data_IF_820015851234
#
_entry.id   IF_820015851234
#
_cell.length_a   1.000
_cell.length_b   1.000
_cell.length_c   1.000
_cell.angle_alpha   90.00
_cell.angle_beta   90.00
_cell.angle_gamma   90.00
#
_symmetry.space_group_name_H-M   'P 1'
#
loop_
_entity.id
_entity.type
_entity.pdbx_description
1 polymer ?
#
# COMPACT_ATOMS: atom_id res chain seq x y z
N UNK A 1 1.66 26.46 -69.14
CA UNK A 1 2.36 26.54 -67.53
C UNK A 1 1.63 26.44 -66.54
N UNK A 2 1.41 25.39 -65.67
CA UNK A 2 1.11 24.76 -64.76
C UNK A 2 1.47 25.34 -63.55
N UNK A 3 1.13 25.66 -62.48
CA UNK A 3 2.07 25.96 -61.39
C UNK A 3 1.21 24.62 -60.31
N UNK A 4 2.07 23.76 -59.90
CA UNK A 4 1.68 23.01 -58.77
C UNK A 4 2.12 23.34 -57.09
N UNK A 5 0.71 23.49 -56.54
CA UNK A 5 1.48 23.98 -55.28
C UNK A 5 1.27 23.05 -54.82
N UNK A 6 2.34 22.99 -54.22
CA UNK A 6 3.13 22.01 -52.22
C UNK A 6 2.58 22.69 -51.47
N UNK A 7 1.31 21.61 -51.06
CA UNK A 7 0.86 21.01 -49.79
C UNK A 7 1.50 21.00 -48.55
N UNK A 8 2.56 21.79 -47.53
CA UNK A 8 2.99 21.28 -46.84
C UNK A 8 2.05 20.87 -46.06
N UNK A 9 1.88 19.26 -45.44
CA UNK A 9 1.31 19.06 -44.32
C UNK A 9 2.10 19.24 -42.79
N UNK A 10 1.91 19.96 -42.14
CA UNK A 10 2.70 20.14 -40.87
C UNK A 10 2.00 19.27 -39.90
N UNK A 11 2.95 17.78 -39.44
CA UNK A 11 3.22 16.85 -38.57
C UNK A 11 3.30 17.81 -37.76
N UNK A 12 1.99 18.33 -36.27
CA UNK A 12 2.11 18.63 -35.52
C UNK A 12 2.55 17.06 -34.61
N UNK A 13 3.77 16.97 -34.49
CA UNK A 13 4.66 15.98 -33.20
C UNK A 13 3.63 16.67 -31.84
N UNK A 14 3.11 15.90 -31.38
CA UNK A 14 2.69 16.24 -30.35
C UNK A 14 3.75 15.56 -29.36
N UNK A 15 4.70 15.96 -29.06
CA UNK A 15 5.31 15.94 -27.53
C UNK A 15 4.58 15.99 -26.40
N UNK A 16 4.11 14.29 -26.37
CA UNK A 16 3.81 14.03 -25.22
C UNK A 16 4.76 14.33 -23.94
N UNK A 17 4.47 15.12 -22.86
CA UNK A 17 5.15 15.88 -22.08
C UNK A 17 5.34 15.07 -21.13
N UNK A 18 6.68 14.61 -20.71
CA UNK A 18 7.18 13.82 -19.95
C UNK A 18 6.68 14.49 -18.29
N UNK A 19 5.97 13.29 -17.94
CA UNK A 19 5.11 12.98 -16.32
C UNK A 19 6.15 13.97 -15.20
N UNK A 20 7.38 13.79 -15.57
CA UNK A 20 8.26 13.71 -14.51
C UNK A 20 7.98 15.06 -13.82
N UNK A 21 7.12 15.77 -13.55
CA UNK A 21 6.85 17.14 -12.74
C UNK A 21 6.04 16.26 -11.50
N UNK A 22 5.37 15.29 -11.80
CA UNK A 22 4.28 14.65 -10.70
C UNK A 22 5.47 14.18 -9.74
N UNK A 23 6.51 13.45 -9.58
CA UNK A 23 7.25 12.65 -8.71
C UNK A 23 8.65 13.37 -8.71
N UNK A 24 8.88 14.09 -7.38
CA UNK A 24 10.02 14.63 -6.45
C UNK A 24 11.19 13.58 -5.94
N UNK A 25 12.30 13.81 -6.24
CA UNK A 25 12.94 13.70 -5.54
C UNK A 25 12.86 14.58 -3.83
N UNK A 26 13.09 13.53 -2.57
CA UNK A 26 13.06 14.46 -1.24
C UNK A 26 14.63 14.54 -1.07
N UNK A 27 15.17 15.85 -1.36
CA UNK A 27 16.88 16.85 -1.29
C UNK A 27 16.90 15.92 0.35
N UNK A 28 16.26 15.85 1.43
CA UNK A 28 16.76 15.63 2.43
C UNK A 28 16.78 13.90 3.01
N UNK A 29 15.99 13.35 2.29
CA UNK A 29 15.69 11.82 2.28
C UNK A 29 16.76 11.24 2.65
N UNK A 30 17.28 10.00 3.56
CA UNK A 30 18.12 9.01 3.82
C UNK A 30 18.36 8.58 2.19
N UNK A 31 19.47 8.62 2.11
CA UNK A 31 20.05 7.94 0.66
C UNK A 31 20.88 6.53 0.92
N UNK A 32 20.62 5.22 0.18
CA UNK A 32 20.73 4.29 0.38
C UNK A 32 22.27 3.86 -0.44
N UNK A 33 23.20 3.14 0.19
CA UNK A 33 24.39 3.37 -0.21
C UNK A 33 24.62 2.18 -1.11
N UNK A 34 25.96 2.43 -2.03
CA UNK A 34 26.44 1.36 -3.19
C UNK A 34 25.97 0.14 -3.08
N UNK A 35 26.38 -0.60 -1.72
CA UNK A 35 26.22 -1.71 -1.34
C UNK A 35 24.87 -2.02 -1.18
N UNK A 36 23.84 -1.20 -0.82
CA UNK A 36 22.36 -1.85 -0.31
C UNK A 36 21.68 -1.24 -1.43
N UNK A 37 21.94 -0.48 -2.11
CA UNK A 37 21.25 -0.28 -3.45
C UNK A 37 19.97 0.47 -3.01
N UNK A 38 19.22 0.19 -2.32
CA UNK A 38 17.49 0.50 -2.02
C UNK A 38 17.34 1.05 -0.47
N UNK A 39 16.33 1.59 -0.19
CA UNK A 39 15.06 1.20 1.38
C UNK A 39 14.31 -0.03 0.41
N UNK A 40 14.00 -0.62 1.61
CA UNK A 40 13.09 -1.69 1.44
C UNK A 40 11.63 -1.34 2.02
N UNK A 41 11.15 -0.22 2.58
CA UNK A 41 9.57 -0.09 2.50
C UNK A 41 9.56 1.24 3.50
N UNK A 42 8.58 1.63 3.19
CA UNK A 42 8.16 3.11 4.18
C UNK A 42 6.12 3.08 4.39
N UNK A 43 5.92 4.34 5.60
CA UNK A 43 4.56 3.96 5.01
C UNK A 43 4.26 5.71 5.97
N UNK A 44 3.43 5.86 4.98
CA UNK A 44 3.19 7.72 5.66
C UNK A 44 1.81 7.08 6.56
N UNK A 45 1.29 7.76 7.57
CA UNK A 45 0.34 7.54 8.58
C UNK A 45 -0.99 8.67 7.95
N UNK A 46 -0.33 9.73 7.44
CA UNK A 46 -0.80 10.72 6.76
C UNK A 46 -0.03 11.68 6.04
N UNK A 47 -0.75 13.10 5.34
CA UNK A 47 0.09 14.14 4.81
C UNK A 47 1.68 14.33 5.02
N UNK A 48 1.87 14.42 6.35
CA UNK A 48 3.14 14.89 7.02
C UNK A 48 4.02 13.64 8.20
N UNK A 49 3.09 13.09 8.30
CA UNK A 49 3.97 11.96 9.49
C UNK A 49 4.49 10.82 8.44
N UNK A 50 5.52 9.96 8.58
CA UNK A 50 6.09 8.72 8.24
C UNK A 50 7.09 7.91 8.27
N UNK A 51 7.53 6.92 7.91
CA UNK A 51 8.39 5.88 8.44
C UNK A 51 9.11 5.54 7.25
N UNK A 52 10.59 5.45 7.23
CA UNK A 52 11.02 4.61 6.31
C UNK A 52 12.27 3.67 7.00
N UNK A 53 12.29 2.75 6.12
CA UNK A 53 13.16 1.50 6.97
C UNK A 53 13.84 0.85 5.99
N UNK A 54 15.63 0.69 6.30
CA UNK A 54 16.37 0.20 5.75
C UNK A 54 17.05 -1.46 5.75
N UNK A 55 17.65 -1.81 5.10
CA UNK A 55 18.38 -3.02 5.19
C UNK A 55 19.55 -2.61 5.79
N UNK A 56 19.70 -1.65 6.06
CA UNK A 56 21.07 -1.18 7.57
C UNK A 56 20.99 -1.50 8.71
N UNK A 57 19.21 -1.35 8.75
CA UNK A 57 18.79 -1.58 10.18
C UNK A 57 18.43 -0.19 10.68
N UNK A 58 18.27 0.37 9.93
CA UNK A 58 18.07 1.64 10.36
C UNK A 58 16.27 2.04 10.12
N UNK A 59 15.91 3.01 10.88
CA UNK A 59 14.29 3.58 10.90
C UNK A 59 14.63 4.85 11.21
N UNK A 60 13.54 5.86 10.07
CA UNK A 60 13.64 6.70 10.13
C UNK A 60 12.59 7.30 10.19
N UNK A 61 11.82 8.47 10.76
CA UNK A 61 10.97 9.12 11.19
C UNK A 61 10.78 10.13 10.18
N UNK A 62 9.77 11.16 9.15
CA UNK A 62 9.55 12.48 9.42
C UNK A 62 8.37 12.85 9.67
N UNK A 63 7.80 14.63 9.91
CA UNK A 63 6.60 15.00 10.42
C UNK A 63 6.07 16.21 9.26
N UNK A 64 7.01 16.05 8.38
CA UNK A 64 6.72 17.34 7.54
C UNK A 64 6.65 17.11 5.92
N UNK A 65 6.04 15.39 6.20
CA UNK A 65 6.12 15.35 4.30
C UNK A 65 7.27 14.77 4.14
N UNK A 66 8.40 14.68 4.69
CA UNK A 66 9.74 13.80 4.29
C UNK A 66 10.52 14.78 3.65
N UNK A 67 10.30 16.51 4.00
CA UNK A 67 11.67 17.31 4.29
C UNK A 67 12.36 17.61 4.72
N UNK A 68 12.14 16.70 5.63
CA UNK A 68 13.35 16.30 6.85
C UNK A 68 13.15 14.85 7.78
N UNK A 69 14.63 13.98 7.96
CA UNK A 69 14.03 12.88 8.55
C UNK A 69 14.81 13.01 9.48
N UNK A 70 14.33 12.12 10.75
CA UNK A 70 15.26 11.93 12.14
C UNK A 70 15.55 10.25 12.06
N UNK A 71 16.67 10.06 12.15
CA UNK A 71 16.89 8.55 12.79
C UNK A 71 16.75 8.38 13.71
N UNK A 72 15.68 7.22 14.22
CA UNK A 72 15.33 6.83 15.33
C UNK A 72 15.51 5.45 15.89
N UNK A 73 16.07 4.69 15.25
CA UNK A 73 16.98 3.65 15.49
C UNK A 73 18.31 3.20 14.48
N UNK A 74 19.25 2.43 14.92
CA UNK A 74 20.45 2.06 14.30
C UNK A 74 20.80 0.91 14.78
N UNK A 75 20.19 -0.47 14.56
CA UNK A 75 20.18 -1.95 14.87
C UNK A 75 21.39 -2.42 13.70
N UNK A 76 22.17 -2.48 13.55
CA UNK A 76 23.35 -2.88 12.49
C UNK A 76 23.13 -3.92 12.11
N UNK A 77 22.49 -4.97 13.24
CA UNK A 77 23.00 -6.46 12.76
C UNK A 77 21.36 -6.91 12.21
N UNK A 78 20.70 -6.19 12.46
CA UNK A 78 19.09 -6.34 11.71
C UNK A 78 18.65 -5.38 10.52
N UNK A 79 18.09 -6.44 9.88
CA UNK A 79 17.74 -6.11 8.14
C UNK A 79 15.94 -6.03 8.13
N UNK A 80 15.72 -4.09 8.35
CA UNK A 80 14.53 -3.77 8.22
C UNK A 80 13.68 -3.99 6.93
N UNK A 81 12.83 -4.31 7.00
CA UNK A 81 11.55 -5.20 5.93
C UNK A 81 10.83 -4.22 5.38
N UNK A 82 9.51 -3.77 6.29
CA UNK A 82 8.36 -3.69 6.10
C UNK A 82 8.32 -2.58 7.60
N UNK A 83 7.36 -2.05 7.61
CA UNK A 83 6.64 -0.60 8.75
C UNK A 83 5.43 -0.75 8.41
N UNK A 84 4.40 -0.59 9.37
CA UNK A 84 2.98 -0.14 9.51
C UNK A 84 2.93 0.36 11.00
N UNK A 85 2.03 1.49 11.05
CA UNK A 85 1.02 1.98 11.99
C UNK A 85 -0.49 1.94 12.29
N UNK A 86 -0.64 1.25 13.13
CA UNK A 86 -2.01 1.54 13.41
C UNK A 86 -2.84 2.40 14.27
N UNK A 87 -1.84 3.41 14.75
CA UNK A 87 -2.06 4.87 14.90
C UNK A 87 -1.15 5.88 15.20
N UNK A 88 -0.86 6.43 15.82
CA UNK A 88 0.10 7.77 15.95
C UNK A 88 1.56 7.02 16.48
N UNK A 89 1.25 6.46 17.17
CA UNK A 89 1.95 6.16 18.28
C UNK A 89 2.42 4.94 17.89
N UNK A 90 1.49 3.77 17.99
CA UNK A 90 1.97 2.57 17.69
C UNK A 90 2.00 1.81 16.86
N UNK A 91 3.44 1.53 16.83
CA UNK A 91 3.68 0.80 15.04
C UNK A 91 4.58 -0.65 15.27
N UNK A 92 4.83 -0.73 14.32
CA UNK A 92 5.77 -2.25 13.49
C UNK A 92 6.63 -2.50 12.93
N UNK A 93 7.93 -2.30 12.79
CA UNK A 93 8.87 -2.86 11.66
C UNK A 93 9.13 -4.55 12.07
N UNK A 94 9.20 -4.94 10.65
CA UNK A 94 9.47 -6.66 10.35
C UNK A 94 10.97 -6.49 10.01
N UNK A 95 11.67 -7.38 10.89
CA UNK A 95 13.46 -7.52 10.20
C UNK A 95 13.21 -8.77 9.52
N UNK A 96 13.82 -9.07 8.58
CA UNK A 96 14.13 -10.74 7.99
C UNK A 96 15.10 -11.37 8.35
N UNK A 97 16.34 -10.77 8.97
CA UNK A 97 17.16 -11.44 10.08
C UNK A 97 16.77 -12.08 11.13
N UNK A 98 15.90 -12.23 11.45
CA UNK A 98 15.76 -12.73 12.96
C UNK A 98 17.03 -13.38 13.52
N UNK A 99 17.30 -13.27 14.27
CA UNK A 99 18.31 -14.24 15.35
C UNK A 99 17.94 -15.23 15.95
N UNK A 100 18.64 -16.38 16.68
CA UNK A 100 18.30 -17.33 17.91
C UNK A 100 17.18 -16.73 18.59
N UNK A 101 17.23 -15.43 18.83
CA UNK A 101 16.81 -14.47 20.04
C UNK A 101 15.19 -14.56 19.81
N UNK A 102 14.84 -14.29 18.44
CA UNK A 102 13.45 -14.48 17.63
C UNK A 102 13.22 -12.68 17.64
N UNK A 103 13.98 -11.71 17.53
CA UNK A 103 14.06 -10.20 17.07
C UNK A 103 13.14 -10.28 15.34
N UNK A 104 12.37 -10.83 15.03
CA UNK A 104 11.36 -10.98 14.04
C UNK A 104 10.93 -9.80 13.78
N UNK A 105 10.58 -9.50 14.94
CA UNK A 105 9.70 -7.77 14.92
C UNK A 105 10.32 -6.61 16.08
N UNK A 106 9.96 -5.62 15.57
CA UNK A 106 10.08 -4.43 16.69
C UNK A 106 9.11 -3.39 16.48
N UNK A 107 8.52 -3.07 17.48
CA UNK A 107 7.36 -2.14 18.10
C UNK A 107 7.56 -0.68 18.68
N UNK A 108 6.35 0.05 18.85
CA UNK A 108 6.82 1.32 19.31
C UNK A 108 5.65 1.70 19.86
N UNK A 109 5.16 2.37 21.13
CA UNK A 109 4.23 2.74 21.19
C UNK A 109 4.11 4.57 21.78
N UNK A 110 5.19 4.94 20.97
CA UNK A 110 5.11 6.51 21.16
C UNK A 110 6.09 7.33 20.43
N UNK A 111 5.19 7.00 19.47
CA UNK A 111 5.89 7.13 17.22
C UNK A 111 7.02 6.71 17.09
N UNK A 112 7.84 5.91 17.50
CA UNK A 112 9.34 5.63 17.05
C UNK A 112 10.42 6.52 17.73
N UNK A 113 9.73 7.61 19.01
CA UNK A 113 10.94 7.64 19.92
C UNK A 113 12.14 6.74 20.85
N UNK A 114 11.69 5.53 20.95
CA UNK A 114 12.10 3.99 21.47
C UNK A 114 11.03 2.84 20.52
N UNK A 115 12.05 2.04 20.09
CA UNK A 115 11.53 0.67 19.20
C UNK A 115 12.49 -0.40 20.25
N UNK A 116 11.57 -0.86 20.38
CA UNK A 116 11.69 -2.78 20.99
C UNK A 116 11.58 -3.85 20.59
N UNK A 117 12.43 -4.78 20.77
CA UNK A 117 12.14 -6.05 20.09
C UNK A 117 10.79 -6.82 20.23
N UNK A 118 9.53 -7.45 19.78
CA UNK A 118 8.40 -7.38 20.69
C UNK A 118 8.83 -9.21 21.33
N UNK A 119 8.46 -8.85 22.27
CA UNK A 119 8.88 -10.07 23.68
C UNK A 119 8.26 -11.30 22.74
N UNK A 120 9.02 -12.70 22.75
CA UNK A 120 8.67 -13.98 22.20
C UNK A 120 7.25 -14.68 23.17
N UNK A 121 7.25 -14.34 23.95
CA UNK A 121 6.25 -14.51 25.02
C UNK A 121 4.82 -13.94 24.75
N UNK A 122 4.92 -13.13 23.45
CA UNK A 122 3.65 -12.58 23.09
C UNK A 122 3.03 -13.23 22.00
N UNK A 123 4.02 -14.23 21.01
CA UNK A 123 3.98 -14.97 20.12
C UNK A 123 2.77 -16.17 20.40
N UNK A 124 1.54 -16.24 19.93
CA UNK A 124 0.91 -18.32 20.18
C UNK A 124 1.39 -18.84 18.69
N UNK A 125 1.68 -19.50 19.10
CA UNK A 125 3.15 -20.82 17.80
C UNK A 125 4.17 -20.98 17.49
N UNK A 126 4.79 -20.84 17.15
CA UNK A 126 6.27 -20.97 16.50
C UNK A 126 6.71 -19.68 16.44
N UNK A 127 7.95 -19.25 16.93
CA UNK A 127 8.40 -17.19 16.77
C UNK A 127 8.75 -17.74 15.31
N UNK A 128 8.43 -16.43 14.66
CA UNK A 128 9.04 -16.19 13.12
C UNK A 128 9.80 -16.27 12.55
N UNK A 129 11.04 -17.03 11.62
CA UNK A 129 12.09 -16.40 11.88
C UNK A 129 12.55 -15.40 10.86
N UNK A 130 11.99 -13.97 10.49
CA UNK A 130 11.86 -12.86 9.61
C UNK A 130 10.11 -12.39 8.85
N UNK A 131 10.37 -11.08 8.88
CA UNK A 131 9.32 -10.84 8.07
C UNK A 131 9.48 -9.86 6.71
N UNK A 132 8.83 -9.84 6.05
CA UNK A 132 9.21 -8.96 4.89
C UNK A 132 7.60 -7.95 3.93
N UNK A 133 6.37 -8.77 4.27
CA UNK A 133 5.55 -8.13 3.74
C UNK A 133 4.77 -8.00 5.50
N UNK A 134 3.91 -6.31 5.44
CA UNK A 134 3.07 -5.78 6.95
C UNK A 134 2.05 -5.19 5.72
N UNK A 135 0.78 -5.54 6.74
CA UNK A 135 -0.54 -5.00 5.89
C UNK A 135 -1.16 -4.15 7.00
N UNK A 136 -1.36 -2.94 7.28
CA UNK A 136 -2.35 -2.30 8.44
C UNK A 136 -3.83 -2.29 8.03
N UNK A 137 -4.81 -3.34 8.69
CA UNK A 137 -5.83 -2.96 8.14
C UNK A 137 -6.45 -1.99 9.42
N UNK A 138 -6.58 -1.55 10.25
CA UNK A 138 -7.29 -1.08 10.68
C UNK A 138 -6.81 -0.86 12.34
N UNK A 139 -7.38 -0.42 13.34
CA UNK A 139 -6.54 0.52 14.41
C UNK A 139 -5.83 -0.45 15.16
N UNK A 140 -6.43 -1.68 15.15
CA UNK A 140 -6.16 -3.15 15.85
C UNK A 140 -5.71 -4.12 15.11
N UNK A 141 -6.16 -4.57 14.14
CA UNK A 141 -5.57 -5.42 12.91
C UNK A 141 -4.52 -5.14 12.20
N UNK A 142 -3.55 -6.40 12.09
CA UNK A 142 -2.39 -6.15 11.32
C UNK A 142 -2.00 -7.49 10.76
N UNK A 143 -1.60 -7.73 9.70
CA UNK A 143 -1.08 -9.13 8.90
C UNK A 143 0.36 -8.72 8.11
N UNK A 144 0.66 -9.81 8.49
CA UNK A 144 2.10 -10.19 8.40
C UNK A 144 2.48 -11.06 7.61
N UNK A 145 3.89 -11.45 6.65
CA UNK A 145 4.29 -12.36 5.97
C UNK A 145 5.79 -12.37 6.24
N UNK A 146 5.90 -13.63 5.86
CA UNK A 146 7.64 -13.51 5.79
C UNK A 146 8.34 -15.49 5.63
N UNK A 147 9.47 -15.53 5.21
CA UNK A 147 10.37 -14.78 4.91
C UNK A 147 11.12 -15.44 3.55
N UNK A 148 11.42 -14.53 2.90
CA UNK A 148 12.67 -15.18 1.33
C UNK A 148 13.51 -15.63 2.29
N UNK A 149 13.99 -16.48 1.30
CA UNK A 149 14.33 -18.18 1.62
C UNK A 149 13.89 -18.69 2.71
N UNK A 150 12.29 -18.46 2.63
CA UNK A 150 11.77 -19.53 4.11
C UNK A 150 12.60 -19.20 5.64
N UNK A 151 12.20 -20.13 6.45
CA UNK A 151 11.00 -21.11 6.41
C UNK A 151 10.09 -19.65 6.33
N UNK A 152 8.60 -19.72 5.45
CA UNK A 152 7.39 -19.33 5.31
C UNK A 152 6.80 -18.88 6.48
N UNK A 153 6.19 -17.55 7.17
CA UNK A 153 5.35 -17.48 7.94
C UNK A 153 4.22 -16.51 7.72
N UNK A 154 3.22 -16.72 7.93
CA UNK A 154 2.11 -15.96 8.26
C UNK A 154 1.76 -15.18 10.08
N UNK A 155 1.43 -14.14 10.26
CA UNK A 155 1.26 -13.89 11.46
C UNK A 155 0.45 -12.43 11.25
N UNK A 156 -0.55 -12.84 12.60
CA UNK A 156 -1.86 -11.44 12.58
C UNK A 156 -1.90 -11.41 14.10
N UNK A 157 -2.43 -9.91 13.98
CA UNK A 157 -3.19 -9.57 15.61
C UNK A 157 -4.09 -8.79 15.18
N UNK A 158 -5.14 -8.64 16.41
CA UNK A 158 -6.25 -8.39 16.55
C UNK A 158 -6.49 -7.22 17.40
N UNK A 159 -5.47 -6.78 18.40
CA UNK A 159 -5.11 -6.23 19.38
C UNK A 159 -3.86 -5.05 19.31
N UNK A 160 -3.90 -4.70 17.92
CA UNK A 160 -2.91 -3.50 17.94
C UNK A 160 -1.59 -3.77 17.71
N UNK A 161 -1.36 -5.24 18.23
CA UNK A 161 0.13 -5.98 18.09
C UNK A 161 0.57 -6.26 19.51
N UNK A 162 -0.29 -6.28 20.84
CA UNK A 162 -0.15 -6.61 21.85
C UNK A 162 0.00 -8.34 22.24
N UNK A 163 -0.95 -9.02 21.25
CA UNK A 163 -0.44 -10.44 20.85
C UNK A 163 -0.31 -10.94 19.64
N UNK A 164 0.36 -12.06 19.21
CA UNK A 164 0.22 -12.10 18.21
C UNK A 164 0.32 -13.86 17.49
N UNK A 165 -0.64 -13.89 16.64
CA UNK A 165 -0.79 -15.50 16.14
C UNK A 165 -0.01 -15.30 15.00
N UNK A 166 0.77 -16.91 15.28
CA UNK A 166 2.21 -16.76 14.24
C UNK A 166 1.72 -18.53 13.68
N UNK A 167 1.59 -18.58 12.39
CA UNK A 167 1.54 -19.97 11.27
C UNK A 167 2.80 -20.20 10.48
N UNK A 168 3.22 -21.38 10.70
CA UNK A 168 4.25 -21.51 10.24
C UNK A 168 3.76 -22.40 9.09
N UNK A 169 4.49 -21.81 7.51
CA UNK A 169 3.65 -22.26 6.46
C UNK A 169 4.52 -22.95 5.31
N UNK A 170 5.53 -23.65 5.81
CA UNK A 170 6.60 -23.74 5.18
C UNK A 170 6.38 -25.21 4.55
N UNK A 171 5.31 -25.80 5.01
CA UNK A 171 4.97 -27.12 4.59
C UNK A 171 4.39 -27.01 2.89
N UNK A 172 3.85 -25.82 2.81
CA UNK A 172 2.70 -25.81 2.08
C UNK A 172 3.71 -24.39 0.90
N UNK A 173 4.33 -23.44 1.55
CA UNK A 173 5.05 -22.58 1.02
C UNK A 173 6.74 -22.20 1.16
N UNK A 174 7.71 -22.20 -0.14
CA UNK A 174 8.88 -21.77 0.55
C UNK A 174 9.37 -20.47 0.75
N UNK A 175 8.09 -19.57 0.27
CA UNK A 175 8.65 -18.12 0.76
C UNK A 175 7.62 -17.29 0.75
N UNK A 176 7.30 -15.99 1.52
CA UNK A 176 6.44 -15.21 1.34
C UNK A 176 6.93 -13.42 1.58
N UNK A 177 6.37 -12.60 0.76
CA UNK A 177 7.08 -11.41 0.15
C UNK A 177 6.32 -10.41 0.80
N UNK A 178 5.07 -10.80 0.46
CA UNK A 178 4.21 -9.41 0.05
C UNK A 178 2.25 -10.24 0.60
N UNK A 179 2.03 -8.97 1.45
CA UNK A 179 0.49 -9.43 2.03
C UNK A 179 -0.77 -8.75 2.05
N UNK A 180 -2.02 -8.22 1.15
CA UNK A 180 -2.65 -7.28 1.44
C UNK A 180 -4.23 -8.16 1.83
N UNK A 181 -4.94 -7.48 2.12
CA UNK A 181 -6.36 -8.09 2.92
C UNK A 181 -7.40 -6.27 2.34
N UNK A 182 -8.46 -6.87 2.03
CA UNK A 182 -9.43 -6.20 1.70
C UNK A 182 -10.11 -5.94 3.09
N UNK A 183 -10.38 -6.94 4.06
CA UNK A 183 -11.29 -6.79 5.22
C UNK A 183 -10.47 -7.80 6.07
N UNK A 184 -10.77 -8.28 7.64
CA UNK A 184 -10.44 -9.05 8.49
C UNK A 184 -10.19 -10.20 7.95
N UNK A 185 -11.26 -10.43 6.97
CA UNK A 185 -11.43 -12.32 5.93
C UNK A 185 -10.51 -12.34 4.92
N UNK A 186 -11.04 -11.64 4.34
CA UNK A 186 -10.32 -11.72 2.72
C UNK A 186 -9.38 -11.10 2.86
N UNK A 187 -8.54 -11.87 2.01
CA UNK A 187 -6.79 -11.71 1.49
C UNK A 187 -6.00 -12.03 0.46
N UNK A 188 -4.89 -11.57 0.19
CA UNK A 188 -4.02 -12.24 -0.36
C UNK A 188 -2.25 -12.09 0.24
N UNK A 189 -1.97 -13.55 -0.21
CA UNK A 189 -0.18 -13.49 -0.45
C UNK A 189 0.46 -13.74 -1.34
N UNK A 190 1.64 -13.32 -1.58
CA UNK A 190 2.67 -13.48 -2.65
C UNK A 190 4.00 -13.83 -2.07
N UNK A 191 4.34 -14.81 -2.69
CA UNK A 191 5.77 -15.11 -2.47
C UNK A 191 6.07 -16.19 -3.51
N UNK A 192 6.56 -17.19 -3.19
CA UNK A 192 7.37 -18.72 -3.78
C UNK A 192 7.16 -19.75 -3.70
N UNK A 193 6.80 -20.89 -4.26
CA UNK A 193 6.55 -22.39 -4.05
C UNK A 193 7.68 -22.98 -3.45
N UNK A 194 8.99 -22.49 -3.64
CA UNK A 194 9.97 -23.01 -3.15
C UNK A 194 10.74 -22.05 -2.23
N UNK A 195 11.83 -22.32 -0.88
CA UNK A 195 12.80 -21.40 -0.77
C UNK A 195 13.69 -21.59 -1.29
N UNK A 196 14.51 -22.36 -2.38
CA UNK A 196 15.26 -22.45 -3.00
C UNK A 196 14.72 -21.63 -4.29
N UNK A 197 15.20 -20.56 -4.81
CA UNK A 197 15.03 -19.77 -5.80
C UNK A 197 15.22 -20.22 -7.37
N UNK A 198 16.17 -21.29 -7.15
CA UNK A 198 16.53 -21.98 -8.86
C UNK A 198 14.81 -22.85 -9.18
N UNK A 199 14.81 -23.38 -7.89
CA UNK A 199 13.19 -23.99 -8.43
C UNK A 199 11.75 -23.85 -8.17
N UNK A 200 12.08 -22.24 -7.70
CA UNK A 200 10.74 -21.47 -7.63
C UNK A 200 10.05 -21.13 -8.42
N UNK A 201 8.79 -21.50 -8.37
CA UNK A 201 7.99 -21.02 -8.87
C UNK A 201 7.03 -19.99 -8.52
N UNK A 202 6.53 -18.66 -9.27
CA UNK A 202 5.44 -17.77 -8.88
C UNK A 202 4.70 -17.77 -8.04
N UNK A 203 3.63 -17.87 -7.02
CA UNK A 203 2.70 -18.33 -6.17
C UNK A 203 1.87 -17.01 -5.57
N UNK A 204 0.61 -17.42 -5.41
CA UNK A 204 -0.35 -16.37 -4.76
C UNK A 204 -1.03 -17.18 -4.01
N UNK A 205 -1.68 -17.07 -2.78
CA UNK A 205 -2.36 -17.53 -1.88
C UNK A 205 -3.51 -16.35 -1.70
N UNK A 206 -5.01 -17.08 -1.49
CA UNK A 206 -5.94 -16.28 -1.25
C UNK A 206 -6.64 -16.80 -0.08
N UNK A 207 -6.98 -16.46 0.99
CA UNK A 207 -8.04 -16.63 2.10
C UNK A 207 -9.37 -15.62 1.99
N UNK A 208 -10.26 -16.62 2.75
CA UNK A 208 -11.79 -16.22 2.90
C UNK A 208 -11.97 -16.08 4.33
N UNK A 209 -11.02 -16.63 5.58
CA UNK A 209 -11.44 -16.61 6.86
C UNK A 209 -10.10 -16.79 7.52
N UNK A 210 -9.97 -15.33 6.86
CA UNK A 210 -8.98 -14.39 8.15
C UNK A 210 -7.61 -15.08 7.97
N UNK A 211 -7.09 -15.81 7.25
CA UNK A 211 -5.99 -16.50 6.62
C UNK A 211 -5.63 -17.79 7.74
N UNK A 212 -7.10 -18.43 8.61
CA UNK A 212 -6.84 -19.67 9.60
C UNK A 212 -6.78 -20.67 7.75
N UNK A 213 -7.16 -20.86 6.68
CA UNK A 213 -6.48 -21.39 5.63
C UNK A 213 -6.30 -20.72 4.38
N UNK A 214 -5.88 -21.16 3.51
CA UNK A 214 -5.44 -20.18 2.33
C UNK A 214 -5.24 -21.16 0.88
N UNK A 215 -5.67 -21.09 -0.01
CA UNK A 215 -6.23 -21.41 -1.25
C UNK A 215 -4.79 -21.03 -2.57
N UNK A 216 -4.31 -21.99 -3.27
CA UNK A 216 -3.16 -21.45 -3.97
C UNK A 216 -4.11 -21.06 -5.69
N UNK A 217 -4.44 -19.62 -5.49
CA UNK A 217 -5.13 -19.03 -6.91
C UNK A 217 -4.29 -18.69 -8.39
N UNK A 218 -2.62 -18.64 -8.12
CA UNK A 218 -2.26 -18.44 -9.16
C UNK A 218 -0.69 -19.49 -8.68
N UNK A 219 -0.34 -20.00 -9.74
CA UNK A 219 1.09 -20.80 -9.54
C UNK A 219 1.80 -20.67 -10.96
N UNK A 220 2.49 -19.92 -10.95
CA UNK A 220 3.76 -19.37 -12.57
C UNK A 220 4.05 -20.93 -13.08
N UNK A 221 4.17 -21.17 -14.27
CA UNK A 221 4.86 -22.52 -14.78
C UNK A 221 6.17 -22.45 -14.98
N UNK A 222 7.10 -21.47 -15.13
CA UNK A 222 8.16 -20.62 -14.60
C UNK A 222 9.24 -20.65 -13.62
N UNK A 223 9.98 -21.27 -13.70
CA UNK A 223 10.86 -21.54 -12.50
C UNK A 223 11.64 -20.08 -12.13
N UNK A 224 12.54 -19.98 -11.32
CA UNK A 224 13.08 -19.10 -10.97
C UNK A 224 12.66 -17.74 -10.90
N UNK A 225 10.99 -17.77 -10.45
CA UNK A 225 9.90 -16.49 -10.49
C UNK A 225 9.79 -16.73 -9.13
N UNK A 226 9.38 -15.86 -8.30
CA UNK A 226 8.46 -14.72 -6.94
C UNK A 226 7.68 -13.68 -6.85
N UNK A 227 6.91 -13.96 -6.47
CA UNK A 227 5.92 -12.40 -6.12
C UNK A 227 6.44 -11.53 -5.11
N UNK A 228 6.76 -10.16 -5.59
CA UNK A 228 7.49 -9.02 -5.42
C UNK A 228 6.35 -8.23 -4.75
N UNK A 229 5.46 -7.65 -5.15
CA UNK A 229 4.83 -6.64 -4.69
C UNK A 229 3.12 -6.24 -5.25
N UNK A 230 2.35 -5.99 -4.27
CA UNK A 230 1.32 -5.95 -4.39
C UNK A 230 0.62 -4.69 -4.81
N UNK A 231 -0.09 -4.12 -5.44
CA UNK A 231 -1.13 -2.66 -5.35
C UNK A 231 -2.55 -3.33 -5.83
N UNK A 232 -3.55 -2.73 -5.18
CA UNK A 232 -5.12 -2.29 -5.29
C UNK A 232 -5.53 -1.59 -5.73
N UNK A 233 -5.69 -0.62 -6.81
CA UNK A 233 -6.19 0.84 -6.99
C UNK A 233 -8.19 0.60 -6.69
N UNK A 234 -8.21 -0.82 -7.06
CA UNK A 234 -10.02 -0.63 -6.53
C UNK A 234 -10.14 -1.94 -5.91
N UNK A 235 -11.03 -1.85 -5.11
CA UNK A 235 -11.68 -3.97 -4.39
C UNK A 235 -11.31 -4.99 -5.74
N UNK A 236 -11.44 -4.85 -6.89
CA UNK A 236 -11.61 -5.75 -7.29
C UNK A 236 -10.21 -5.58 -8.73
N UNK A 237 -9.77 -4.91 -8.91
CA UNK A 237 -8.68 -4.73 -9.90
C UNK A 237 -7.33 -4.73 -8.89
N UNK A 238 -6.33 -5.25 -9.20
CA UNK A 238 -4.76 -5.79 -8.92
C UNK A 238 -3.59 -6.73 -9.37
N UNK A 239 -2.96 -5.60 -9.24
CA UNK A 239 -1.44 -5.75 -9.68
C UNK A 239 -0.13 -6.57 -8.51
N UNK A 240 0.16 -7.83 -9.35
CA UNK A 240 1.36 -7.86 -9.10
C UNK A 240 2.88 -7.92 -9.57
N UNK A 241 4.02 -7.42 -8.94
CA UNK A 241 5.21 -7.65 -9.76
C UNK A 241 5.70 -9.01 -9.08
N UNK A 242 6.44 -9.37 -10.57
CA UNK A 242 7.15 -10.74 -10.25
C UNK A 242 8.99 -10.15 -10.52
N UNK A 243 9.21 -10.85 -9.88
CA UNK A 243 10.92 -10.73 -9.46
C UNK A 243 11.05 -12.34 -9.80
N UNK A 244 12.61 -12.23 -10.81
CA UNK A 244 13.29 -13.27 -11.17
C UNK A 244 14.86 -13.47 -11.05
N UNK A 245 15.06 -14.73 -11.17
CA UNK A 245 16.82 -14.89 -11.24
C UNK A 245 16.83 -15.56 -12.11
N UNK A 246 17.96 -15.78 -12.77
CA UNK A 246 19.00 -14.78 -13.08
C UNK A 246 18.70 -13.18 -13.65
N UNK A 247 18.96 -12.71 -13.73
CA UNK A 247 19.12 -10.87 -14.15
C UNK A 247 19.88 -11.11 -15.53
N UNK A 248 19.45 -12.54 -16.55
CA UNK A 248 20.11 -11.95 -17.75
C UNK A 248 19.48 -11.53 -18.85
N UNK A 249 19.67 -10.92 -20.04
CA UNK A 249 19.52 -10.46 -21.13
C UNK A 249 18.34 -11.64 -21.94
N UNK A 250 17.79 -10.46 -22.45
CA UNK A 250 16.90 -11.85 -23.95
C UNK A 250 15.41 -12.04 -23.04
N UNK A 251 15.06 -12.16 -21.86
CA UNK A 251 13.74 -13.02 -21.10
C UNK A 251 12.54 -11.92 -21.06
N UNK A 252 11.23 -11.94 -21.48
CA UNK A 252 10.54 -11.39 -21.27
C UNK A 252 10.06 -11.39 -19.57
N UNK A 253 9.89 -10.35 -19.36
CA UNK A 253 9.22 -9.48 -18.26
C UNK A 253 8.07 -10.04 -17.69
N UNK A 254 7.31 -10.50 -16.64
CA UNK A 254 6.13 -10.82 -16.30
C UNK A 254 5.35 -9.64 -15.21
N UNK A 255 4.08 -9.21 -15.08
CA UNK A 255 3.53 -9.16 -13.79
C UNK A 255 2.04 -9.42 -14.27
N UNK A 256 1.27 -9.45 -13.12
CA UNK A 256 0.06 -10.28 -12.91
C UNK A 256 -0.68 -9.08 -12.68
N UNK A 257 -2.22 -9.42 -13.25
CA UNK A 257 -3.48 -8.87 -12.85
C UNK A 257 -4.41 -9.66 -12.78
N UNK A 258 -5.26 -8.57 -11.88
CA UNK A 258 -6.95 -9.54 -11.84
C UNK A 258 -7.87 -8.53 -11.90
N UNK A 259 -8.95 -8.94 -12.45
CA UNK A 259 -10.28 -7.95 -12.26
C UNK A 259 -11.32 -8.88 -11.49
N UNK A 260 -11.00 -9.25 -10.27
CA UNK A 260 -12.03 -10.22 -9.74
C UNK A 260 -12.07 -10.44 -8.35
N UNK A 261 -11.22 -9.29 -7.66
CA UNK A 261 -11.09 -8.92 -6.55
C UNK A 261 -9.67 -9.83 -5.87
N UNK A 262 -8.86 -10.82 -6.93
CA UNK A 262 -7.60 -11.60 -6.51
C UNK A 262 -8.06 -13.08 -6.45
N UNK A 263 -9.25 -13.42 -7.01
CA UNK A 263 -9.90 -14.62 -7.05
C UNK A 263 -8.99 -15.79 -8.67
N UNK A 264 -8.89 -14.74 -9.50
CA UNK A 264 -8.16 -15.02 -10.66
C UNK A 264 -6.76 -14.50 -10.93
N UNK A 265 -6.03 -14.84 -11.58
CA UNK A 265 -5.16 -13.92 -12.41
C UNK A 265 -4.70 -14.10 -13.50
N UNK A 266 -3.61 -13.25 -14.74
CA UNK A 266 -3.60 -12.86 -15.72
C UNK A 266 -2.05 -12.54 -16.07
N UNK A 267 -0.95 -13.14 -16.37
CA UNK A 267 0.05 -12.95 -16.60
C UNK A 267 0.25 -11.83 -18.02
N UNK A 268 0.55 -10.43 -18.24
CA UNK A 268 0.55 -9.48 -19.44
C UNK A 268 2.28 -9.20 -19.61
N UNK A 269 2.96 -9.96 -20.31
CA UNK A 269 4.46 -9.23 -20.77
C UNK A 269 4.22 -7.94 -20.67
N UNK A 270 5.36 -7.67 -19.77
CA UNK A 270 6.07 -5.91 -20.51
C UNK A 270 7.38 -5.84 -21.20
N UNK A 271 7.23 -4.85 -22.20
CA UNK A 271 8.75 -4.66 -23.45
C UNK A 271 8.39 -3.18 -23.01
N UNK A 272 9.78 -2.89 -23.12
CA UNK A 272 10.20 -1.45 -23.58
C UNK A 272 9.78 -0.95 -24.79
N UNK A 273 9.48 -0.05 -25.24
CA UNK A 273 8.97 0.38 -26.71
C UNK A 273 10.11 0.65 -27.41
N UNK A 274 11.67 0.50 -26.85
CA UNK A 274 12.69 1.00 -27.51
C UNK A 274 14.37 0.50 -27.04
N UNK A 275 14.15 -0.93 -26.71
CA UNK A 275 14.90 -1.45 -26.20
C UNK A 275 15.97 -2.19 -27.07
N UNK A 276 17.01 -2.51 -27.65
CA UNK A 276 17.90 -3.72 -27.98
C UNK A 276 17.80 -4.81 -26.99
N UNK A 277 17.92 -5.62 -27.39
CA UNK A 277 17.60 -7.11 -26.87
C UNK A 277 18.62 -7.75 -26.21
N UNK A 278 19.50 -6.38 -25.27
CA UNK A 278 20.60 -6.94 -24.36
C UNK A 278 20.20 -6.43 -23.46
N UNK A 279 19.12 -5.45 -23.14
CA UNK A 279 18.72 -4.96 -22.07
C UNK A 279 18.01 -5.78 -20.87
N UNK A 280 18.56 -6.22 -19.96
CA UNK A 280 18.02 -6.51 -18.47
C UNK A 280 17.31 -5.47 -17.63
N UNK A 281 15.62 -5.98 -17.41
CA UNK A 281 15.01 -5.32 -16.08
C UNK A 281 14.16 -5.99 -15.00
N UNK A 282 14.80 -5.76 -14.16
CA UNK A 282 14.01 -7.03 -13.16
C UNK A 282 13.02 -5.73 -12.55
N UNK A 283 11.76 -6.37 -12.33
CA UNK A 283 10.99 -5.84 -11.82
C UNK A 283 11.04 -5.80 -9.60
N UNK A 284 10.48 -4.44 -9.49
CA UNK A 284 10.53 -4.59 -7.43
C UNK A 284 9.14 -3.41 -7.93
N UNK A 285 8.82 -2.79 -7.14
CA UNK A 285 8.05 -1.43 -6.95
C UNK A 285 6.79 -1.96 -8.57
N UNK A 286 5.36 -2.21 -7.58
CA UNK A 286 3.97 -1.79 -8.79
C UNK A 286 3.46 -1.23 -7.57
N UNK A 287 2.98 -0.13 -8.50
CA UNK A 287 2.13 0.82 -7.68
C UNK A 287 0.93 1.34 -8.72
N UNK A 288 0.15 1.13 -8.78
CA UNK A 288 -1.87 1.86 -9.18
C UNK A 288 -2.36 2.59 -8.52
N UNK A 289 -2.28 3.89 -8.60
CA UNK A 289 -3.45 4.83 -8.55
C UNK A 289 -5.00 5.03 -8.74
N UNK A 290 -4.85 4.47 -10.07
CA UNK A 290 -6.28 4.19 -10.96
C UNK A 290 -5.99 2.69 -11.83
N UNK A 291 -7.37 1.94 -11.82
CA UNK A 291 -7.27 0.84 -12.75
C UNK A 291 -6.17 1.09 -13.95
N UNK A 292 -6.02 1.93 -14.66
CA UNK A 292 -5.28 2.34 -15.78
C UNK A 292 -3.97 3.28 -15.56
N UNK A 293 -3.80 3.77 -14.31
CA UNK A 293 -2.28 4.61 -14.01
C UNK A 293 -1.64 4.11 -13.04
N UNK A 294 -0.23 3.59 -13.32
CA UNK A 294 0.38 3.62 -12.11
C UNK A 294 2.03 3.28 -13.02
N UNK A 295 2.76 2.58 -11.78
CA UNK A 295 4.30 2.82 -12.14
C UNK A 295 5.10 1.59 -11.57
N UNK A 296 6.26 1.44 -11.93
CA UNK A 296 6.67 -0.14 -11.91
C UNK A 296 8.41 0.10 -11.63
N UNK A 297 9.15 -0.26 -10.81
CA UNK A 297 10.23 0.02 -10.28
C UNK A 297 11.07 -0.93 -10.86
N UNK A 298 12.61 -0.68 -11.18
CA UNK A 298 13.50 -1.92 -11.33
C UNK A 298 14.55 -1.84 -10.69
N UNK A 299 15.53 -3.18 -10.03
CA UNK A 299 16.23 -3.35 -9.41
C UNK A 299 17.13 -3.29 -10.01
N UNK A 300 17.70 -3.21 -11.37
CA UNK A 300 18.75 -2.96 -11.90
C UNK A 300 19.45 -1.75 -11.78
N UNK A 301 20.83 -1.10 -11.82
CA UNK A 301 21.06 0.25 -11.32
C UNK A 301 20.90 1.10 -12.73
N UNK A 302 20.40 1.94 -13.14
CA UNK A 302 20.46 2.99 -14.11
C UNK A 302 19.00 2.73 -14.77
N UNK A 303 18.24 1.60 -14.52
CA UNK A 303 17.03 1.57 -14.84
C UNK A 303 16.06 2.51 -14.26
N UNK A 304 15.17 3.66 -15.37
CA UNK A 304 14.34 4.18 -14.48
C UNK A 304 13.44 3.34 -14.01
N UNK A 305 12.24 3.99 -13.03
CA UNK A 305 10.93 3.31 -13.38
C UNK A 305 9.97 3.93 -13.73
N UNK A 306 9.50 2.79 -14.45
CA UNK A 306 8.64 2.91 -15.51
C UNK A 306 7.27 3.22 -15.39
N UNK A 307 6.07 3.74 -16.22
CA UNK A 307 4.86 3.96 -16.31
C UNK A 307 4.31 3.73 -17.00
N UNK A 308 2.66 3.12 -16.82
CA UNK A 308 1.37 3.03 -17.65
C UNK A 308 0.57 4.45 -17.47
N UNK A 309 -0.34 4.37 -18.48
CA UNK A 309 -1.87 5.58 -18.98
C UNK A 309 -2.87 4.25 -18.86
N UNK A 310 -2.98 2.99 -19.20
CA UNK A 310 -3.57 2.33 -20.26
C UNK A 310 -3.32 0.30 -19.00
N UNK A 311 -3.07 0.95 -18.24
CA UNK A 311 -3.05 -0.50 -17.11
C UNK A 311 -2.29 -1.75 -17.54
N UNK A 312 -1.08 -1.22 -18.05
CA UNK A 312 0.18 -2.04 -18.34
C UNK A 312 0.13 -2.66 -19.59
N UNK A 313 -0.61 -2.17 -20.51
CA UNK A 313 -0.42 -2.38 -21.62
C UNK A 313 0.59 -2.22 -22.63
N UNK A 314 0.32 -0.79 -22.48
CA UNK A 314 1.98 -0.58 -22.81
C UNK A 314 3.05 0.24 -21.97
N UNK A 315 3.95 0.29 -21.70
CA UNK A 315 5.08 1.05 -20.66
C UNK A 315 5.89 2.31 -21.45
N UNK A 316 6.32 3.48 -20.41
CA UNK A 316 7.35 4.34 -20.87
C UNK A 316 8.15 4.41 -19.59
N UNK A 317 9.08 5.10 -19.78
CA UNK A 317 10.08 5.92 -18.44
C UNK A 317 9.40 7.09 -17.81
N UNK A 318 9.28 6.95 -16.76
CA UNK A 318 8.38 7.60 -15.94
C UNK A 318 9.87 8.74 -15.36
N UNK A 319 10.61 8.86 -15.83
CA UNK A 319 11.88 10.04 -15.53
C UNK A 319 11.78 10.33 -13.98
N UNK A 320 11.67 9.47 -13.31
CA UNK A 320 12.32 9.25 -11.66
C UNK A 320 12.65 7.94 -11.10
N UNK A 321 13.27 7.80 -10.17
CA UNK A 321 13.60 6.89 -9.18
C UNK A 321 14.85 6.32 -9.66
N UNK A 322 15.16 5.61 -9.17
CA UNK A 322 16.21 4.36 -8.75
C UNK A 322 16.02 3.55 -8.16
N UNK A 323 15.75 2.13 -8.30
CA UNK A 323 15.89 1.05 -7.52
C UNK A 323 14.76 0.71 -7.01
N UNK A 324 13.82 1.80 -7.32
CA UNK A 324 12.36 1.73 -6.47
C UNK A 324 11.61 0.45 -6.34
N UNK A 325 11.97 0.44 -4.94
CA UNK A 325 11.09 -0.61 -4.46
C UNK A 325 9.69 -0.84 -3.82
N UNK A 326 8.94 0.04 -3.35
CA UNK A 326 7.74 0.27 -2.70
C UNK A 326 7.29 1.77 -3.02
N UNK A 327 6.11 1.93 -3.60
CA UNK A 327 4.81 2.70 -3.84
C UNK A 327 4.16 2.62 -3.59
N UNK A 328 3.54 3.59 -2.08
CA UNK A 328 2.27 3.57 -1.41
C UNK A 328 1.55 5.15 -2.11
N UNK A 329 -0.08 5.15 -2.01
CA UNK A 329 -0.74 6.16 -2.63
C UNK A 329 -1.65 6.65 -1.56
N UNK A 330 -1.34 7.88 -0.94
CA UNK A 330 -2.58 8.17 0.28
C UNK A 330 -3.98 8.65 0.01
N UNK A 331 -3.60 9.14 -1.01
CA UNK A 331 -4.49 9.94 -2.22
C UNK A 331 -4.84 10.02 -3.11
N UNK A 332 -5.50 10.10 -4.02
CA UNK A 332 -6.01 10.20 -5.55
C UNK A 332 -3.88 11.29 -6.27
N UNK A 333 -3.88 12.13 -5.14
CA UNK A 333 -3.37 13.72 -5.64
C UNK A 333 -1.90 13.17 -4.53
N UNK A 334 -1.38 12.58 -3.99
CA UNK A 334 -0.16 12.05 -2.76
C UNK A 334 0.24 10.73 -2.98
N UNK A 335 1.53 10.49 -2.89
CA UNK A 335 2.17 9.48 -2.77
C UNK A 335 3.17 9.16 -2.24
N UNK A 336 3.98 7.93 -2.34
CA UNK A 336 5.50 8.30 -1.89
C UNK A 336 5.67 7.10 -2.57
N UNK A 337 7.60 7.13 -3.00
CA UNK A 337 7.89 5.80 -3.19
C UNK A 337 9.23 6.13 -2.81
N UNK A 338 9.49 4.72 -2.43
CA UNK A 338 11.21 4.55 -2.19
C UNK A 338 11.70 3.75 -2.77
N UNK A 339 13.44 3.96 -2.88
CA UNK A 339 14.37 2.92 -3.82
C UNK A 339 15.97 3.75 -3.20
N UNK A 340 16.68 4.14 -4.62
CA UNK A 340 17.79 4.61 -3.63
C UNK A 340 17.84 5.95 -2.83
N UNK A 341 16.24 6.47 -2.54
CA UNK A 341 15.99 7.51 -1.98
C UNK A 341 14.60 7.28 -1.40
N UNK A 342 13.92 8.48 -1.33
CA UNK A 342 12.58 8.61 -1.55
C UNK A 342 11.80 9.88 -2.12
N UNK A 343 10.90 9.60 -2.64
CA UNK A 343 10.29 10.22 -3.94
C UNK A 343 8.81 10.04 -3.20
N UNK A 344 8.66 11.46 -3.89
CA UNK A 344 7.00 12.36 -3.21
C UNK A 344 6.19 12.49 -4.75
N UNK A 345 5.14 12.04 -4.97
CA UNK A 345 4.01 12.16 -5.77
C UNK A 345 3.61 13.18 -5.16
N UNK A 346 3.04 14.11 -6.16
CA UNK A 346 1.80 15.37 -6.00
C UNK A 346 1.27 15.53 -7.18
N UNK A 347 -0.10 15.45 -7.46
CA UNK A 347 -1.00 15.87 -8.75
C UNK A 347 -1.52 16.74 -8.32
N UNK A 348 -1.44 17.88 -8.51
CA UNK A 348 -2.28 19.13 -8.08
C UNK A 348 -3.60 19.43 -9.38
N UNK A 349 -3.70 18.39 -10.67
CA UNK A 349 -4.87 18.37 -10.75
C UNK A 349 -5.67 17.48 -10.60
N UNK A 350 -5.04 16.07 -10.00
CA UNK A 350 -6.11 15.36 -9.36
C UNK A 350 -7.02 16.02 -7.87
N UNK A 351 -6.59 17.21 -7.24
CA UNK A 351 -6.54 18.00 -6.74
C UNK A 351 -8.16 18.44 -6.95
N UNK A 352 -8.66 18.70 -8.16
CA UNK A 352 -9.91 19.39 -8.70
C UNK A 352 -10.93 18.67 -8.92
N UNK A 353 -12.23 19.18 -8.13
CA UNK A 353 -13.76 18.25 -8.53
C UNK A 353 -14.35 18.69 -10.04
N UNK A 354 -15.09 17.78 -9.89
CA UNK A 354 -15.80 17.67 -11.56
C UNK A 354 -16.08 19.08 -11.79
N UNK A 355 -16.68 19.96 -10.81
CA UNK A 355 -17.15 21.28 -11.68
C UNK A 355 -15.39 22.57 -11.59
N UNK A 356 -14.47 21.76 -11.72
CA UNK A 356 -13.35 22.67 -11.65
C UNK A 356 -12.72 23.84 -10.66
N UNK A 357 -13.00 22.60 -9.47
CA UNK A 357 -12.99 23.65 -7.96
C UNK A 357 -11.48 22.86 -7.97
N UNK A 358 -10.65 24.07 -7.88
CA UNK A 358 -9.65 22.96 -6.64
C UNK A 358 -10.03 22.60 -5.28
N UNK A 359 -9.93 21.42 -5.11
CA UNK A 359 -10.30 20.48 -3.86
C UNK A 359 -8.77 20.66 -3.34
N UNK A 360 -8.71 21.85 -2.52
CA UNK A 360 -6.89 22.09 -2.35
C UNK A 360 -6.98 20.64 -0.81
N UNK A 361 -5.76 20.05 -0.50
CA UNK A 361 -6.20 19.39 0.76
C UNK A 361 -6.50 20.09 2.09
N UNK A 362 -7.50 21.55 1.87
CA UNK A 362 -8.14 22.32 2.51
C UNK A 362 -9.07 21.71 2.81
N UNK A 363 -10.17 20.77 2.54
CA UNK A 363 -11.50 20.47 2.92
C UNK A 363 -11.65 19.50 3.59
N UNK A 364 -12.17 19.34 4.64
CA UNK A 364 -12.92 18.63 5.37
C UNK A 364 -13.62 17.48 4.46
N UNK A 365 -13.36 16.59 4.53
CA UNK A 365 -13.94 15.31 3.79
C UNK A 365 -14.81 14.30 4.31
N UNK A 366 -16.11 13.88 4.11
CA UNK A 366 -16.95 12.88 5.16
C UNK A 366 -16.62 11.73 3.44
N UNK A 367 -15.93 10.74 3.44
CA UNK A 367 -15.85 9.71 2.62
C UNK A 367 -16.99 8.74 2.96
N UNK A 368 -17.09 8.43 1.68
CA UNK A 368 -18.17 7.21 1.63
C UNK A 368 -18.11 5.57 2.62
N UNK A 369 -19.05 5.44 3.22
CA UNK A 369 -19.12 4.28 4.14
C UNK A 369 -18.21 3.03 3.72
N UNK A 370 -18.03 2.19 4.30
CA UNK A 370 -17.87 0.72 3.62
C UNK A 370 -18.21 -0.08 4.97
N UNK A 371 -18.82 -1.21 4.55
CA UNK A 371 -19.33 -1.67 3.07
C UNK A 371 -20.28 -0.73 3.41
N UNK A 372 -20.87 -0.45 2.12
CA UNK A 372 -22.42 0.60 1.84
C UNK A 372 -23.07 -0.21 0.27
N UNK A 373 -24.10 -0.91 0.43
CA UNK A 373 -24.94 -1.27 1.38
C UNK A 373 -24.03 -2.01 2.55
N UNK A 374 -24.80 -2.13 3.88
CA UNK A 374 -23.93 -2.61 5.23
C UNK A 374 -24.87 -3.70 5.94
N UNK A 375 -24.35 -4.80 6.56
CA UNK A 375 -25.47 -5.46 7.99
C UNK A 375 -24.28 -6.14 8.83
N UNK A 376 -24.07 -5.66 9.99
CA UNK A 376 -25.16 -4.46 10.52
C UNK A 376 -24.14 -3.59 10.91
N UNK A 377 -22.55 -3.80 10.74
CA UNK A 377 -21.36 -2.57 10.94
C UNK A 377 -21.20 -2.41 9.96
N UNK A 378 -20.85 -0.65 9.69
CA UNK A 378 -20.06 -0.34 8.71
C UNK A 378 -19.20 1.00 9.24
N UNK A 379 -18.32 1.67 8.33
CA UNK A 379 -16.85 1.98 9.23
C UNK A 379 -17.32 3.65 8.09
N UNK A 380 -16.78 4.39 8.67
CA UNK A 380 -17.24 6.00 7.92
C UNK A 380 -16.45 6.88 8.27
N UNK A 381 -14.97 6.61 7.24
CA UNK A 381 -14.09 7.32 7.17
C UNK A 381 -14.01 8.89 6.96
N UNK A 382 -13.58 9.76 7.87
CA UNK A 382 -13.55 11.23 7.91
C UNK A 382 -12.49 11.83 7.80
N UNK A 383 -12.03 12.87 7.16
CA UNK A 383 -11.22 13.92 7.11
C UNK A 383 -10.98 15.11 8.21
N UNK A 384 -9.91 15.30 8.48
CA UNK A 384 -9.69 16.72 9.52
C UNK A 384 -8.31 17.50 9.34
N UNK A 385 -8.57 18.79 8.85
CA UNK A 385 -7.17 19.43 8.00
C UNK A 385 -6.57 20.11 9.48
N UNK A 386 -7.41 20.62 10.51
CA UNK A 386 -6.86 20.89 11.70
C UNK A 386 -7.52 20.52 12.81
N UNK A 387 -7.20 20.96 13.79
CA UNK A 387 -7.92 20.26 14.84
C UNK A 387 -9.26 21.58 15.57
N UNK A 388 -10.39 20.54 15.61
CA UNK A 388 -11.47 21.46 15.38
C UNK A 388 -12.50 20.45 16.15
N UNK A 389 -13.68 21.09 16.36
CA UNK A 389 -14.89 21.12 16.63
C UNK A 389 -15.45 20.06 15.88
N UNK A 390 -16.21 18.73 15.57
CA UNK A 390 -16.34 18.09 14.85
C UNK A 390 -18.10 16.81 15.64
N UNK A 391 -18.81 17.18 14.80
CA UNK A 391 -20.16 16.17 14.86
C UNK A 391 -20.52 15.40 14.29
N UNK A 392 -20.88 14.42 14.34
CA UNK A 392 -20.94 12.93 13.32
C UNK A 392 -22.57 12.29 14.03
N UNK A 393 -23.54 12.78 13.41
CA UNK A 393 -24.52 12.09 13.51
C UNK A 393 -25.27 10.87 12.29
N UNK A 394 -25.87 10.30 12.38
CA UNK A 394 -26.84 9.17 11.83
C UNK A 394 -27.87 9.52 11.79
N UNK A 395 -28.54 9.89 10.70
CA UNK A 395 -29.95 10.60 10.22
C UNK A 395 -30.71 10.35 9.58
N UNK A 396 -31.81 9.67 9.54
CA UNK A 396 -33.18 9.23 8.68
C UNK A 396 -33.81 10.30 7.63
N UNK A 397 -33.99 9.72 7.17
CA UNK A 397 -34.79 10.37 5.58
C UNK A 397 -35.86 11.81 5.73
N UNK A 398 -36.12 12.10 7.07
CA UNK A 398 -36.89 13.18 7.85
C UNK A 398 -35.98 14.01 8.03
N UNK A 399 -34.54 13.37 8.29
CA UNK A 399 -33.82 14.74 8.70
C UNK A 399 -33.33 14.21 10.59
N UNK A 400 -34.28 13.40 11.11
CA UNK A 400 -34.23 12.98 12.50
C UNK A 400 -32.93 12.78 12.81
N UNK A 401 -32.46 13.13 13.98
CA UNK A 401 -30.97 11.72 14.25
C UNK A 401 -31.58 10.67 15.12
N UNK A 402 -30.83 9.88 14.35
CA UNK A 402 -31.13 8.53 14.76
C UNK A 402 -30.00 7.81 15.72
N UNK A 403 -28.88 8.36 15.44
CA UNK A 403 -27.67 8.29 16.41
C UNK A 403 -26.77 9.37 16.44
N UNK A 404 -26.22 9.37 17.71
CA UNK A 404 -24.74 10.76 17.42
C UNK A 404 -23.69 9.36 17.78
N UNK A 405 -22.31 9.58 16.99
CA UNK A 405 -21.30 8.87 17.13
C UNK A 405 -20.35 9.51 17.31
N UNK A 406 -19.75 10.66 16.81
CA UNK A 406 -19.46 11.56 17.27
C UNK A 406 -19.72 13.31 17.87
N UNK A 407 -19.18 13.72 18.92
CA UNK A 407 -19.11 14.92 19.26
C UNK A 407 -18.37 15.43 20.75
N UNK A 408 -17.24 16.24 19.73
CA UNK A 408 -16.11 16.56 20.22
C UNK A 408 -14.97 17.23 19.61
N UNK A 409 -14.13 17.90 20.25
CA UNK A 409 -12.78 18.06 19.94
C UNK A 409 -11.56 16.56 18.78
N UNK A 410 -11.35 16.67 17.89
CA UNK A 410 -10.59 16.21 17.41
C UNK A 410 -9.46 16.57 16.69
N UNK A 411 -8.08 15.94 16.50
CA UNK A 411 -6.99 16.72 16.11
C UNK A 411 -7.05 16.44 14.24
N UNK A 412 -5.96 17.46 13.71
CA UNK A 412 -5.78 17.03 12.48
C UNK A 412 -5.66 15.48 11.81
N UNK A 413 -5.67 15.31 10.19
CA UNK A 413 -5.53 14.01 9.55
C UNK A 413 -6.64 13.00 9.94
N UNK A 414 -6.66 12.25 9.48
CA UNK A 414 -7.26 10.59 8.66
C UNK A 414 -8.31 10.21 10.38
N UNK A 415 -9.20 9.91 10.50
CA UNK A 415 -10.37 9.69 11.08
C UNK A 415 -11.79 8.35 10.90
N UNK A 416 -11.88 8.13 12.01
CA UNK A 416 -13.05 6.73 11.47
C UNK A 416 -14.13 6.70 12.52
N UNK A 417 -15.22 6.84 12.03
CA UNK A 417 -16.20 6.33 13.30
C UNK A 417 -17.03 5.11 12.67
N UNK A 418 -17.80 4.20 13.95
CA UNK A 418 -18.65 2.80 13.10
C UNK A 418 -20.18 2.80 13.98
N UNK A 419 -20.69 3.14 12.87
CA UNK A 419 -21.99 2.53 12.72
C UNK A 419 -22.64 0.82 12.95
N UNK A 420 -22.94 0.65 13.76
CA UNK A 420 -23.59 -0.69 13.90
C UNK A 420 -25.08 -0.72 13.98
N UNK A 421 -26.18 0.36 13.02
CA UNK A 421 -27.33 -0.41 13.10
C UNK A 421 -27.93 0.04 13.68
N UNK A 422 -27.47 0.34 15.19
CA UNK A 422 -28.77 0.83 16.07
C UNK A 422 -28.67 2.42 16.67
N UNK A 423 -30.15 2.84 16.99
CA UNK A 423 -30.24 4.33 17.63
C UNK A 423 -29.34 4.18 18.88
N UNK A 424 -29.53 5.74 19.46
CA UNK A 424 -28.68 6.39 20.67
C UNK A 424 -29.46 5.23 22.01
N UNK A 425 -30.33 4.89 22.16
CA UNK A 425 -30.83 4.08 23.10
C UNK A 425 -30.48 2.34 22.98
N UNK A 426 -29.59 2.13 22.10
CA UNK A 426 -28.63 0.70 21.74
C UNK A 426 -29.80 -0.35 20.84
N UNK A 427 -30.97 0.11 20.46
CA UNK A 427 -32.14 -0.77 19.94
C UNK A 427 -31.67 -0.61 18.43
N UNK A 428 -31.76 -2.05 17.77
CA UNK A 428 -31.76 -1.69 16.36
C UNK A 428 -32.58 -1.24 15.27
N UNK A 429 -32.23 -0.35 14.00
CA UNK A 429 -32.84 0.51 13.51
C UNK A 429 -33.63 -0.46 11.80
N UNK A 430 -34.23 -0.48 11.41
CA UNK A 430 -35.32 -0.77 10.58
C UNK A 430 -34.38 -0.81 9.29
N UNK A 431 -33.92 -1.99 8.09
CA UNK A 431 -33.68 -1.68 6.73
C UNK A 431 -34.28 -0.27 6.30
N UNK A 432 -33.04 0.47 5.86
CA UNK A 432 -33.23 1.24 4.85
C UNK A 432 -32.32 2.04 4.61
N UNK A 433 -32.68 3.46 3.98
CA UNK A 433 -31.82 4.46 3.62
C UNK A 433 -31.57 5.55 4.81
N UNK A 434 -30.32 5.81 4.88
CA UNK A 434 -29.87 6.92 6.33
C UNK A 434 -28.70 7.59 6.01
N UNK A 435 -28.31 9.01 5.89
CA UNK A 435 -27.58 9.56 6.19
C UNK A 435 -26.64 9.54 6.99
N UNK A 436 -25.04 9.73 6.77
CA UNK A 436 -24.13 9.97 7.85
C UNK A 436 -24.13 11.55 7.52
N UNK A 437 -24.11 12.49 8.75
CA UNK A 437 -23.93 13.93 8.74
C UNK A 437 -22.76 14.58 9.44
N UNK A 438 -22.06 15.29 8.74
CA UNK A 438 -20.94 15.35 9.82
C UNK A 438 -20.68 17.23 9.87
N UNK A 439 -20.54 17.72 11.01
CA UNK A 439 -21.03 18.99 11.32
C UNK A 439 -19.57 19.24 11.94
N UNK A 440 -18.77 20.75 11.52
CA UNK A 440 -17.69 21.61 11.81
C UNK A 440 -18.22 22.90 11.89
N UNK A 441 -17.34 23.55 12.60
CA UNK A 441 -17.55 25.24 12.87
C UNK A 441 -17.35 25.60 11.66
N UNK A 442 -17.02 25.21 10.64
CA UNK A 442 -17.20 25.88 9.11
C UNK A 442 -17.87 25.15 8.24
N UNK A 443 -18.43 23.78 7.99
CA UNK A 443 -18.99 23.32 7.13
C UNK A 443 -19.88 22.03 7.46
N UNK A 444 -21.05 21.56 6.99
CA UNK A 444 -22.20 21.06 6.84
C UNK A 444 -21.89 19.45 5.85
N UNK A 445 -21.58 18.17 5.66
CA UNK A 445 -21.34 17.21 4.83
C UNK A 445 -22.33 16.38 5.00
N UNK A 446 -22.68 15.63 4.08
CA UNK A 446 -24.08 14.54 4.35
C UNK A 446 -22.93 13.27 3.31
N UNK A 447 -23.29 12.14 3.53
CA UNK A 447 -23.28 10.88 2.78
C UNK A 447 -24.69 9.90 2.70
N UNK A 448 -24.81 9.57 1.78
CA UNK A 448 -26.08 8.31 1.74
C UNK A 448 -25.66 7.08 2.17
N UNK A 449 -26.10 6.50 3.46
CA UNK A 449 -25.92 4.99 3.37
C UNK A 449 -26.88 4.06 3.72
N UNK A 450 -26.71 3.01 3.24
CA UNK A 450 -27.99 2.24 3.23
C UNK A 450 -28.30 0.81 3.96
N UNK A 451 -28.78 0.75 4.99
CA UNK A 451 -28.27 -0.71 6.04
C UNK A 451 -29.48 -1.45 5.06
N UNK A 452 -28.69 -2.63 5.05
CA UNK A 452 -29.96 -4.14 5.06
C UNK A 452 -29.63 -4.98 6.19
N UNK A 453 -30.90 -5.68 6.16
CA UNK A 453 -30.68 -6.67 7.43
C UNK A 453 -31.17 -7.99 6.90
#
# INVERSE_FOLDING_TARGET
KMTRRILCFLIASFCWGQDSTLWQELADAPIATSELKKHDDLYFRNDTTGWLVTRAGQIFRTSDGGTSWIEQLNDTTAYMRCVGFVDDYNGIVGNLKADSLGNALYSTNNAGITWEVVDSALYTGEIPKGMCGLFVLDSTTMFLCGRVFGPAFFVRTYDGGETWETFNMSDSVGMLIDVYFWDENHGIMIGGSDANRDSCHMLILYTDDSGDSWETVFLGDRTQEWGWKISFPTETIGYVSIQKKPYTAATTEYFLKTTDGGLTWFEFPFMFADTSEDEVYSSLAIGFITPTRGWMGSYVNDRPTLMTEDGGVTWSEAGFGQNVNRIRFLHPWLGYATGRTVYKYVDSTAMVDINGQIVAPNQLTLSQNYPNPFNPRTVIPYELLKIGFVKIDIIDITGRTIRSLLNGIQSSGSHEVIWNGKDNTGKHVASGTYFCRMITDASVISRKILLLR
#
